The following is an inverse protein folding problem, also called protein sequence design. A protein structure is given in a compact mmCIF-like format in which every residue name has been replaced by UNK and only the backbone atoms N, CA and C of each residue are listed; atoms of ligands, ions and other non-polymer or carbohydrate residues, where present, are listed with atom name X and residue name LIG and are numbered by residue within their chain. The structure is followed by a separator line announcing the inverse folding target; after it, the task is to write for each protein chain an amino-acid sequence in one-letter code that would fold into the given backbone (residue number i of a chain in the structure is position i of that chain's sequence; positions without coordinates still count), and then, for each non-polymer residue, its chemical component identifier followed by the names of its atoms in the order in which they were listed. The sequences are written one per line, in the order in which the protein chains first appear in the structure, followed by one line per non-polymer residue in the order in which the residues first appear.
data_IF_340817993132
#
_entry.id   IF_340817993132
#
_cell.length_a   1.000
_cell.length_b   1.000
_cell.length_c   1.000
_cell.angle_alpha   90.00
_cell.angle_beta   90.00
_cell.angle_gamma   90.00
#
_symmetry.space_group_name_H-M   'P 1'
#
loop_
_entity.id
_entity.type
_entity.pdbx_description
1 polymer ?
#
# COMPACT_ATOMS: atom_id res chain seq x y z
N UNK A 1 6.15 22.42 7.76
CA UNK A 1 4.89 21.17 7.59
C UNK A 1 4.11 21.44 8.39
N UNK A 2 2.51 21.52 8.33
CA UNK A 2 1.69 21.68 9.07
C UNK A 2 1.40 20.36 9.43
N UNK A 3 0.63 20.01 10.87
CA UNK A 3 0.71 19.33 11.74
C UNK A 3 1.82 18.23 12.20
N UNK A 4 3.02 19.13 12.22
CA UNK A 4 4.40 18.19 12.23
C UNK A 4 4.37 17.39 13.69
N UNK A 5 4.06 17.72 14.52
CA UNK A 5 3.76 16.99 16.14
C UNK A 5 2.78 16.03 16.42
N UNK A 6 1.56 16.09 15.43
CA UNK A 6 0.32 15.11 15.73
C UNK A 6 1.03 14.00 14.51
N UNK A 7 1.96 14.25 13.37
CA UNK A 7 2.37 13.25 12.32
C UNK A 7 3.82 12.03 12.95
N UNK A 8 4.51 13.20 13.37
CA UNK A 8 5.50 12.78 14.45
C UNK A 8 4.79 11.66 15.29
N UNK A 9 3.81 11.64 16.45
CA UNK A 9 3.52 10.64 17.40
C UNK A 9 2.50 9.78 16.74
N UNK A 10 1.78 9.93 15.62
CA UNK A 10 0.70 8.93 14.95
C UNK A 10 2.00 8.02 14.20
N UNK A 11 3.14 8.24 14.04
CA UNK A 11 4.02 7.38 13.23
C UNK A 11 4.77 6.89 14.09
N UNK A 12 5.02 7.32 15.42
CA UNK A 12 5.84 6.20 16.10
C UNK A 12 4.38 5.49 17.00
N UNK A 13 3.94 6.21 17.50
CA UNK A 13 2.17 4.95 17.75
C UNK A 13 2.44 3.87 16.65
N UNK A 14 2.74 4.00 15.27
CA UNK A 14 2.34 2.93 13.93
C UNK A 14 4.00 2.21 14.27
N UNK A 15 4.73 2.74 14.06
CA UNK A 15 5.81 2.13 14.64
C UNK A 15 5.90 1.36 15.92
N UNK A 16 5.73 1.42 16.55
CA UNK A 16 5.79 0.69 17.90
C UNK A 16 4.35 -0.80 18.12
N UNK A 17 3.12 -0.23 17.33
CA UNK A 17 2.67 -1.21 17.55
C UNK A 17 2.69 -2.25 16.29
N UNK A 18 3.32 -1.90 15.05
CA UNK A 18 3.80 -2.62 14.04
C UNK A 18 4.93 -4.06 14.37
N UNK A 19 5.58 -3.55 15.15
CA UNK A 19 6.50 -4.08 15.57
C UNK A 19 6.34 -4.96 16.27
N UNK A 20 5.14 -4.93 17.48
CA UNK A 20 4.66 -5.81 18.25
C UNK A 20 4.03 -6.73 17.65
N UNK A 21 3.15 -6.50 16.72
CA UNK A 21 2.16 -7.10 15.64
C UNK A 21 2.94 -8.03 14.73
N UNK A 22 4.01 -7.65 14.42
CA UNK A 22 4.65 -8.47 12.90
C UNK A 22 5.63 -9.07 13.88
N UNK A 23 6.29 -8.88 15.13
CA UNK A 23 7.19 -9.49 15.96
C UNK A 23 6.23 -11.13 16.43
N UNK A 24 5.15 -10.32 16.75
CA UNK A 24 4.06 -11.99 17.18
C UNK A 24 3.55 -12.69 15.81
N UNK A 25 3.17 -11.82 14.90
CA UNK A 25 2.90 -13.43 13.49
C UNK A 25 3.75 -14.02 13.36
N UNK A 26 5.35 -13.41 13.49
CA UNK A 26 6.43 -14.45 13.27
C UNK A 26 6.95 -15.40 14.31
N UNK A 27 6.99 -14.65 15.17
CA UNK A 27 7.29 -15.88 16.64
C UNK A 27 6.15 -16.57 17.20
N UNK A 28 5.13 -16.72 16.82
CA UNK A 28 4.35 -17.32 17.33
C UNK A 28 4.07 -18.61 16.93
N UNK A 29 4.31 -19.71 17.45
CA UNK A 29 4.47 -21.18 16.88
C UNK A 29 3.26 -21.88 17.73
N UNK A 30 2.24 -21.37 18.57
CA UNK A 30 1.48 -22.37 19.10
C UNK A 30 0.53 -23.16 18.11
N UNK A 31 -0.13 -24.83 18.37
CA UNK A 31 -1.01 -25.04 17.56
C UNK A 31 -0.29 -26.53 16.95
N UNK A 32 -1.19 -27.27 16.75
CA UNK A 32 -0.88 -28.89 16.13
C UNK A 32 -0.61 -28.52 14.63
N UNK A 33 0.42 -27.83 13.86
CA UNK A 33 0.22 -27.99 12.77
C UNK A 33 -0.22 -27.89 11.92
N UNK A 34 0.17 -28.41 10.56
CA UNK A 34 -0.82 -28.34 9.46
C UNK A 34 -2.10 -29.25 9.14
N UNK A 35 -2.62 -29.17 8.62
CA UNK A 35 -4.29 -30.05 8.36
C UNK A 35 -4.92 -29.68 7.49
N UNK A 36 -5.67 -30.83 7.16
CA UNK A 36 -6.65 -30.60 5.32
C UNK A 36 -7.90 -29.93 6.24
N UNK A 37 -8.05 -29.22 5.33
CA UNK A 37 -10.25 -28.59 5.64
C UNK A 37 -10.67 -28.68 4.58
N UNK A 38 -11.87 -28.80 4.58
CA UNK A 38 -12.79 -28.92 3.67
C UNK A 38 -13.37 -28.10 3.41
N UNK A 39 -13.50 -26.26 2.59
CA UNK A 39 -14.09 -25.16 2.51
C UNK A 39 -15.59 -25.37 2.23
N UNK A 40 -16.08 -24.54 2.87
CA UNK A 40 -17.93 -24.18 2.54
C UNK A 40 -18.11 -24.42 1.02
N UNK A 41 -17.21 -24.43 -0.20
CA UNK A 41 -16.91 -24.16 -1.35
C UNK A 41 -16.80 -25.92 -2.22
N UNK A 42 -16.57 -27.02 -0.72
CA UNK A 42 -16.25 -28.47 -1.29
C UNK A 42 -14.77 -28.19 -1.72
N UNK A 43 -13.83 -27.82 -1.77
CA UNK A 43 -12.34 -27.66 -1.77
C UNK A 43 -11.66 -27.92 -0.76
N UNK A 44 -10.89 -29.53 -1.14
CA UNK A 44 -9.86 -29.50 0.38
C UNK A 44 -8.50 -28.03 -0.32
N UNK A 45 -8.34 -27.84 1.08
CA UNK A 45 -7.43 -26.98 1.28
C UNK A 45 -6.34 -27.42 2.72
N UNK A 46 -5.28 -26.91 2.80
CA UNK A 46 -4.20 -27.10 3.88
C UNK A 46 -4.32 -25.97 4.90
N UNK A 47 -4.64 -25.92 5.56
CA UNK A 47 -4.55 -24.96 6.90
C UNK A 47 -3.48 -25.05 7.53
N UNK A 48 -2.70 -23.65 7.70
CA UNK A 48 -1.74 -23.34 8.67
C UNK A 48 -1.32 -24.32 9.90
N UNK A 49 -1.86 -23.79 10.95
CA UNK A 49 -2.72 -24.52 11.90
C UNK A 49 -1.43 -24.19 13.07
N UNK A 50 -0.74 -22.82 12.74
CA UNK A 50 -0.22 -22.44 13.86
C UNK A 50 0.09 -21.11 14.16
N UNK A 51 0.96 -20.77 15.25
CA UNK A 51 0.36 -19.56 16.00
C UNK A 51 -0.71 -18.40 15.82
N UNK A 52 -0.08 -17.09 15.32
CA UNK A 52 -1.53 -16.31 14.71
C UNK A 52 -1.88 -16.10 13.96
N UNK A 53 -1.60 -17.11 12.80
CA UNK A 53 -2.08 -17.57 11.11
C UNK A 53 -2.53 -19.06 11.25
N UNK A 54 -3.04 -19.23 12.24
CA UNK A 54 -3.04 -21.29 12.45
C UNK A 54 -4.54 -21.02 11.76
N UNK A 55 -5.58 -20.25 11.10
CA UNK A 55 -6.94 -20.20 10.93
C UNK A 55 -6.52 -20.30 9.30
N UNK A 56 -5.73 -19.36 9.03
CA UNK A 56 -5.40 -19.10 7.45
C UNK A 56 -4.76 -19.99 6.97
N UNK A 57 -4.89 -20.21 5.49
CA UNK A 57 -4.47 -21.42 4.68
C UNK A 57 -2.75 -21.49 4.68
N UNK A 58 -1.97 -22.37 4.38
CA UNK A 58 -0.58 -22.66 3.74
C UNK A 58 -0.21 -21.10 3.23
N UNK A 59 -0.82 -21.25 1.88
CA UNK A 59 -0.85 -19.78 1.05
C UNK A 59 -1.00 -18.50 1.82
N UNK A 60 -2.04 -18.22 2.24
CA UNK A 60 -2.23 -16.98 2.76
C UNK A 60 -0.89 -16.61 4.12
N UNK A 61 -1.01 -17.52 5.03
CA UNK A 61 -0.13 -17.59 6.03
C UNK A 61 1.31 -17.38 5.71
N UNK A 62 1.82 -17.83 4.73
CA UNK A 62 3.11 -17.57 4.44
C UNK A 62 3.57 -16.17 3.85
N UNK A 63 2.34 -15.67 2.73
CA UNK A 63 2.74 -14.56 2.69
C UNK A 63 2.36 -13.66 4.20
N UNK A 64 1.52 -13.87 4.37
CA UNK A 64 1.57 -12.43 5.85
C UNK A 64 2.69 -13.38 6.55
N UNK A 65 3.46 -13.69 6.98
CA UNK A 65 4.94 -13.85 7.57
C UNK A 65 5.64 -13.47 6.73
N UNK A 66 5.67 -13.39 5.38
CA UNK A 66 6.58 -12.37 4.23
C UNK A 66 6.37 -11.27 4.78
N UNK A 67 5.70 -10.74 4.50
CA UNK A 67 4.91 -9.30 4.59
C UNK A 67 5.62 -8.96 5.82
N UNK A 68 5.32 -9.49 7.04
CA UNK A 68 6.10 -8.94 8.36
C UNK A 68 6.88 -8.61 8.36
N UNK A 69 7.89 -9.57 7.79
CA UNK A 69 9.74 -10.22 7.89
C UNK A 69 9.78 -8.67 7.19
N UNK A 70 9.22 -8.27 5.62
CA UNK A 70 9.82 -7.68 5.18
C UNK A 70 9.46 -6.14 5.22
N UNK A 71 8.23 -6.26 6.32
CA UNK A 71 8.28 -4.94 7.12
C UNK A 71 8.82 -4.30 7.75
N UNK A 72 9.16 -5.56 9.14
CA UNK A 72 9.85 -5.24 10.09
C UNK A 72 11.74 -4.70 9.51
N UNK A 73 11.58 -5.27 8.28
CA UNK A 73 13.43 -4.92 7.58
C UNK A 73 14.00 -3.73 7.07
N UNK A 74 12.48 -3.41 6.47
CA UNK A 74 12.49 -2.15 5.06
C UNK A 74 11.53 -1.19 5.99
N UNK A 75 10.12 -1.61 6.12
CA UNK A 75 9.14 -0.64 6.43
C UNK A 75 9.44 -0.13 7.71
N UNK A 76 9.79 -0.72 8.60
CA UNK A 76 9.95 0.43 9.81
C UNK A 76 11.47 0.96 9.73
N UNK A 77 12.24 0.41 9.04
CA UNK A 77 13.52 1.47 8.82
C UNK A 77 13.45 2.67 7.67
N UNK A 78 12.20 1.95 6.64
CA UNK A 78 12.20 3.43 6.02
C UNK A 78 10.89 4.31 6.53
N UNK A 79 10.06 4.01 7.84
CA UNK A 79 9.32 5.16 8.20
C UNK A 79 9.97 5.42 9.28
N UNK A 80 11.20 5.22 9.71
CA UNK A 80 12.05 5.61 10.85
C UNK A 80 13.02 6.94 9.71
N UNK A 81 13.56 6.58 9.17
CA UNK A 81 14.18 7.32 8.05
C UNK A 81 13.82 8.74 7.32
N UNK A 82 12.25 8.16 6.58
CA UNK A 82 11.21 9.17 5.94
C UNK A 82 11.05 10.39 7.09
N UNK A 83 10.28 9.74 8.36
CA UNK A 83 10.08 11.07 9.52
C UNK A 83 11.53 11.77 9.81
N UNK A 84 12.81 11.32 9.81
CA UNK A 84 13.79 11.63 10.68
C UNK A 84 13.87 12.75 9.74
N UNK A 85 14.23 12.54 8.00
CA UNK A 85 14.08 13.78 6.98
C UNK A 85 12.98 14.40 7.13
N UNK A 86 11.90 14.36 7.30
CA UNK A 86 11.11 14.85 6.80
C UNK A 86 10.88 16.08 8.25
N UNK A 87 11.53 15.55 8.93
CA UNK A 87 11.79 16.40 10.54
C UNK A 87 12.52 17.80 10.60
N UNK A 88 13.36 16.96 9.45
CA UNK A 88 14.74 18.31 8.82
C UNK A 88 14.16 19.27 8.04
N UNK A 89 13.11 18.83 7.84
CA UNK A 89 12.26 19.98 6.65
C UNK A 89 12.61 19.34 5.40
N UNK A 90 12.93 18.44 4.25
CA UNK A 90 13.26 17.89 3.77
C UNK A 90 12.06 17.62 3.08
N UNK A 91 12.10 18.21 1.77
CA UNK A 91 11.00 17.62 0.77
C UNK A 91 10.79 16.50 0.42
N UNK A 92 12.04 15.81 0.21
CA UNK A 92 12.32 14.18 -0.07
C UNK A 92 11.26 13.40 0.50
N UNK A 93 12.12 13.64 2.07
CA UNK A 93 12.07 13.01 3.37
C UNK A 93 10.31 13.08 3.59
N UNK A 94 9.40 14.13 3.15
CA UNK A 94 8.02 14.27 3.61
C UNK A 94 7.60 13.84 2.00
N UNK A 95 7.61 13.62 1.09
CA UNK A 95 7.37 12.22 -0.14
C UNK A 95 7.35 11.25 0.11
N UNK A 96 8.58 10.93 0.88
CA UNK A 96 8.95 9.53 1.33
C UNK A 96 8.14 9.00 2.72
N UNK A 97 7.86 9.84 3.58
CA UNK A 97 6.86 9.66 4.77
C UNK A 97 5.75 9.13 4.34
N UNK A 98 5.19 10.32 3.65
CA UNK A 98 3.57 10.30 3.05
C UNK A 98 3.79 8.70 2.32
N UNK A 99 5.09 8.72 1.48
CA UNK A 99 4.17 7.27 0.55
C UNK A 99 4.58 5.95 1.46
N UNK A 100 5.27 6.05 2.31
CA UNK A 100 5.69 4.68 3.56
C UNK A 100 4.72 5.05 4.41
N UNK A 101 3.72 6.09 4.97
CA UNK A 101 2.23 6.06 5.53
C UNK A 101 1.22 5.31 4.41
N UNK A 102 1.04 5.30 3.54
CA UNK A 102 0.48 4.58 2.68
C UNK A 102 0.36 3.50 2.42
N UNK A 103 1.22 3.10 2.03
CA UNK A 103 1.80 1.60 2.32
C UNK A 103 1.49 0.59 3.82
N UNK A 104 1.87 1.56 4.91
CA UNK A 104 1.25 0.72 6.09
C UNK A 104 -0.12 0.72 6.02
N UNK A 105 -1.39 1.87 5.49
CA UNK A 105 -2.47 2.06 5.73
C UNK A 105 -2.92 0.95 4.68
N UNK A 106 -2.22 0.84 3.40
CA UNK A 106 -3.00 -0.29 2.46
C UNK A 106 -2.69 -1.97 3.42
N UNK A 107 -1.11 -2.09 3.56
CA UNK A 107 -1.01 -3.24 4.67
C UNK A 107 -2.15 -3.83 5.74
N UNK A 108 -2.62 -2.29 6.56
CA UNK A 108 -3.46 -2.69 7.75
C UNK A 108 -5.31 -2.83 7.54
N UNK A 109 -5.57 -2.25 6.07
CA UNK A 109 -6.84 -1.96 5.54
C UNK A 109 -6.61 -3.43 5.14
N UNK A 110 -5.64 -4.10 4.36
CA UNK A 110 -5.69 -5.57 3.86
C UNK A 110 -6.08 -6.59 5.03
N UNK A 111 -5.01 -6.48 6.12
CA UNK A 111 -5.17 -6.93 7.45
C UNK A 111 -6.21 -7.05 8.10
N UNK A 112 -6.91 -5.76 8.38
CA UNK A 112 -8.69 -5.73 8.84
C UNK A 112 -9.95 -6.43 8.47
N UNK A 113 -9.32 -6.13 6.84
CA UNK A 113 -10.78 -6.90 6.04
C UNK A 113 -10.28 -8.35 5.67
N UNK A 114 -9.38 -9.07 5.30
CA UNK A 114 -8.49 -9.74 5.16
C UNK A 114 -8.25 -10.88 5.96
N UNK A 115 -7.66 -11.25 6.83
CA UNK A 115 -6.77 -11.79 7.86
C UNK A 115 -8.19 -12.55 8.72
N UNK A 116 -8.26 -14.17 9.01
CA UNK A 116 -8.79 -14.57 9.22
C UNK A 116 -8.91 -14.15 10.88
N UNK A 117 -10.17 -14.11 11.38
CA UNK A 117 -9.93 -13.64 12.80
C UNK A 117 -9.33 -14.07 13.78
N UNK A 118 -8.33 -13.20 14.89
CA UNK A 118 -7.40 -13.16 15.64
C UNK A 118 -7.40 -12.08 16.87
N UNK A 119 -6.51 -12.60 17.55
CA UNK A 119 -6.02 -11.85 18.81
C UNK A 119 -5.47 -10.27 18.77
N UNK A 120 -5.16 -10.07 17.42
CA UNK A 120 -4.03 -8.78 17.12
C UNK A 120 -5.57 -7.90 16.11
N UNK A 121 -7.13 -8.33 16.22
CA UNK A 121 -7.69 -8.20 15.20
C UNK A 121 -8.38 -6.02 15.52
N UNK A 122 -7.90 -5.91 16.46
CA UNK A 122 -8.09 -4.51 17.38
C UNK A 122 -6.79 -4.10 16.78
N UNK A 123 -5.88 -4.43 17.41
CA UNK A 123 -4.36 -3.69 16.74
C UNK A 123 -3.97 -3.47 15.29
N UNK A 124 -4.71 -4.43 14.41
CA UNK A 124 -4.83 -3.91 12.92
C UNK A 124 -5.52 -2.94 12.99
N UNK A 125 -6.99 -3.04 13.05
CA UNK A 125 -8.12 -1.75 13.72
C UNK A 125 -7.39 -0.31 13.27
N UNK A 126 -6.55 -0.39 14.59
CA UNK A 126 -5.78 0.80 15.59
C UNK A 126 -4.36 1.32 14.46
N UNK A 127 -3.96 0.44 13.55
CA UNK A 127 -2.82 0.36 12.86
C UNK A 127 -3.12 1.07 11.67
N UNK A 128 -4.30 0.46 11.02
CA UNK A 128 -4.99 1.28 9.61
C UNK A 128 -5.53 2.40 9.90
N UNK A 129 -6.04 2.64 11.40
CA UNK A 129 -7.53 4.04 11.73
C UNK A 129 -5.98 5.26 11.80
N UNK A 130 -4.63 4.51 12.57
CA UNK A 130 -3.17 5.90 12.99
C UNK A 130 -2.94 5.90 11.48
N UNK A 131 -2.69 5.18 10.57
CA UNK A 131 -1.89 4.94 9.16
C UNK A 131 -2.89 5.75 7.87
N UNK A 132 -4.10 5.89 8.56
CA UNK A 132 -4.81 6.48 7.75
C UNK A 132 -4.68 8.01 8.00
N UNK A 133 -5.27 8.56 9.21
CA UNK A 133 -4.76 9.71 9.85
C UNK A 133 -3.34 10.29 9.89
N UNK A 134 -2.80 9.45 9.97
CA UNK A 134 -1.21 10.54 9.49
C UNK A 134 -0.82 10.29 8.11
N UNK A 135 -1.27 9.52 7.14
CA UNK A 135 -1.58 9.56 5.40
C UNK A 135 -2.66 11.00 5.12
N UNK A 136 -3.22 11.10 5.99
CA UNK A 136 -4.30 12.09 5.46
C UNK A 136 -3.68 13.69 5.93
N UNK A 137 -3.29 13.73 7.02
CA UNK A 137 -2.62 14.42 7.48
C UNK A 137 -1.79 15.25 6.87
N UNK A 138 -0.63 14.26 6.49
CA UNK A 138 0.41 14.43 6.12
C UNK A 138 0.77 14.80 4.17
N UNK A 139 -0.73 14.27 3.88
CA UNK A 139 -1.15 14.92 2.28
C UNK A 139 -1.70 16.12 2.50
N UNK A 140 -2.14 16.43 3.63
CA UNK A 140 -2.91 18.02 4.08
C UNK A 140 -1.61 19.10 4.25
N UNK A 141 -0.29 18.36 4.46
CA UNK A 141 0.56 19.23 4.76
C UNK A 141 1.75 20.03 3.28
N UNK A 142 1.31 19.30 2.33
CA UNK A 142 2.00 19.73 1.20
C UNK A 142 0.98 20.81 0.65
N UNK A 143 2.41 22.11 0.27
CA UNK A 143 1.54 23.13 -0.51
C UNK A 143 1.80 23.08 -1.83
N UNK A 144 0.83 22.79 -2.75
CA UNK A 144 0.73 22.30 -4.31
C UNK A 144 1.53 23.11 -4.42
N UNK A 145 1.23 24.40 -4.78
CA UNK A 145 1.82 25.52 -5.49
C UNK A 145 3.29 25.68 -5.44
N UNK A 146 3.87 25.06 -4.36
CA UNK A 146 5.72 25.46 -4.25
C UNK A 146 5.96 24.13 -4.84
N UNK A 147 4.96 22.92 -4.52
CA UNK A 147 5.40 21.43 -4.84
C UNK A 147 6.08 21.06 -6.14
N UNK A 148 5.87 22.00 -7.27
CA UNK A 148 6.90 22.25 -8.67
C UNK A 148 8.06 22.72 -8.64
N UNK A 149 8.44 23.80 -7.89
CA UNK A 149 9.50 24.35 -6.96
C UNK A 149 10.72 23.50 -6.69
N UNK A 150 10.23 22.13 -6.22
CA UNK A 150 11.07 20.87 -5.34
C UNK A 150 11.67 19.94 -6.76
N UNK A 151 11.11 20.23 -8.01
CA UNK A 151 11.47 19.12 -8.99
C UNK A 151 12.16 20.06 -10.09
N UNK A 152 13.25 19.05 -10.67
CA UNK A 152 14.26 19.11 -11.88
C UNK A 152 13.57 19.52 -12.89
N UNK A 153 13.51 20.43 -13.69
CA UNK A 153 13.29 20.31 -15.25
C UNK A 153 13.50 18.94 -15.77
N UNK A 154 14.66 18.23 -15.68
CA UNK A 154 14.82 17.33 -15.98
C UNK A 154 14.92 16.13 -15.91
N UNK A 155 13.47 16.40 -14.83
CA UNK A 155 12.64 14.79 -14.15
C UNK A 155 12.05 14.38 -15.52
N UNK A 156 12.72 12.99 -15.83
CA UNK A 156 12.09 12.15 -16.94
C UNK A 156 10.34 11.40 -16.46
N UNK A 157 9.63 12.94 -16.58
CA UNK A 157 8.34 12.60 -16.06
C UNK A 157 7.25 11.59 -17.35
N UNK A 158 7.72 11.72 -18.11
CA UNK A 158 7.16 10.92 -19.90
C UNK A 158 7.29 9.36 -18.81
N UNK A 159 8.37 9.12 -18.47
CA UNK A 159 8.98 7.60 -18.52
C UNK A 159 8.59 7.22 -17.26
N UNK A 160 8.05 8.39 -16.16
CA UNK A 160 7.31 7.90 -14.97
C UNK A 160 6.31 7.38 -15.06
N UNK A 161 5.41 8.48 -15.80
CA UNK A 161 3.85 8.87 -16.12
C UNK A 161 3.56 7.32 -16.92
N UNK A 162 4.20 7.14 -17.51
CA UNK A 162 3.99 5.70 -18.52
C UNK A 162 4.07 4.34 -17.38
N UNK A 163 4.71 4.66 -16.31
CA UNK A 163 5.60 3.25 -16.18
C UNK A 163 4.09 3.19 -15.42
N UNK A 164 3.94 4.00 -14.20
CA UNK A 164 3.00 4.35 -13.12
C UNK A 164 1.57 3.74 -14.02
N UNK A 165 1.28 4.34 -15.05
CA UNK A 165 0.38 3.56 -16.47
C UNK A 165 0.29 2.18 -16.29
N UNK A 166 1.65 2.06 -16.59
CA UNK A 166 1.74 0.27 -17.53
C UNK A 166 1.76 -0.42 -16.08
N UNK A 167 2.33 -0.02 -15.08
CA UNK A 167 2.10 -1.00 -13.75
C UNK A 167 0.75 -1.01 -13.30
N UNK A 168 -0.26 -0.07 -12.93
CA UNK A 168 -1.70 -0.26 -12.99
C UNK A 168 -2.29 -0.87 -13.83
N UNK A 169 -2.10 -0.78 -14.81
CA UNK A 169 -2.57 -1.53 -16.35
C UNK A 169 -2.11 -2.87 -16.61
N UNK A 170 -0.79 -3.10 -15.92
CA UNK A 170 -0.33 -4.42 -15.72
C UNK A 170 -1.49 -5.66 -14.42
N UNK A 171 -1.22 -4.45 -13.43
CA UNK A 171 -2.07 -5.01 -12.22
C UNK A 171 -3.52 -5.34 -12.46
N UNK A 172 -4.28 -4.27 -13.16
CA UNK A 172 -5.53 -4.18 -13.25
C UNK A 172 -6.20 -5.43 -14.18
N UNK A 173 -4.95 -5.73 -15.09
CA UNK A 173 -5.55 -6.83 -15.95
C UNK A 173 -5.30 -8.05 -15.76
N UNK A 174 -4.29 -8.27 -14.69
CA UNK A 174 -4.10 -9.39 -13.64
C UNK A 174 -5.02 -9.77 -13.13
N UNK A 175 -5.59 -8.66 -12.23
CA UNK A 175 -6.93 -9.28 -11.11
C UNK A 175 -8.19 -9.40 -11.99
N UNK A 176 -8.39 -8.51 -13.28
CA UNK A 176 -9.46 -9.15 -14.26
C UNK A 176 -9.62 -10.56 -14.79
N UNK A 177 -8.02 -10.68 -15.03
CA UNK A 177 -7.76 -11.84 -15.77
C UNK A 177 -8.11 -13.11 -14.94
N UNK A 178 -8.30 -12.68 -13.47
CA UNK A 178 -8.21 -13.91 -12.31
C UNK A 178 -10.17 -13.82 -11.75
N UNK A 179 -10.73 -13.14 -11.89
CA UNK A 179 -12.12 -12.55 -11.58
C UNK A 179 -13.03 -12.68 -12.75
N UNK A 180 -12.58 -12.20 -13.83
CA UNK A 180 -13.40 -12.16 -15.11
C UNK A 180 -14.21 -13.61 -15.57
N UNK A 181 -12.74 -14.78 -15.68
CA UNK A 181 -13.27 -15.95 -16.21
C UNK A 181 -14.25 -16.76 -15.17
N UNK A 182 -14.18 -16.60 -13.50
CA UNK A 182 -15.21 -17.13 -12.68
C UNK A 182 -16.35 -16.45 -12.80
N UNK A 183 -16.57 -15.19 -12.73
CA UNK A 183 -17.59 -14.89 -13.24
C UNK A 183 -18.39 -15.21 -14.27
N UNK A 184 -17.78 -15.69 -15.56
CA UNK A 184 -18.43 -16.10 -16.65
C UNK A 184 -18.88 -17.36 -16.29
N UNK A 185 -17.99 -18.43 -16.00
CA UNK A 185 -17.94 -19.65 -15.80
C UNK A 185 -19.00 -19.91 -14.96
N UNK A 186 -19.41 -19.08 -13.65
CA UNK A 186 -19.99 -18.93 -12.44
C UNK A 186 -19.41 -20.48 -11.64
N UNK A 187 -18.18 -19.92 -11.77
CA UNK A 187 -17.02 -21.01 -10.45
C UNK A 187 -16.58 -19.82 -9.89
N UNK A 188 -15.83 -20.53 -8.90
CA UNK A 188 -15.13 -19.92 -7.53
C UNK A 188 -13.78 -19.58 -8.41
N UNK A 189 -13.44 -17.76 -7.92
CA UNK A 189 -11.65 -17.41 -8.31
C UNK A 189 -10.54 -18.24 -7.50
N UNK A 190 -10.26 -18.33 -8.72
CA UNK A 190 -8.67 -18.52 -8.07
C UNK A 190 -8.20 -18.09 -7.06
N UNK A 191 -7.27 -19.16 -5.96
CA UNK A 191 -7.01 -18.40 -4.78
C UNK A 191 -8.13 -17.97 -3.69
N UNK A 192 -9.31 -18.21 -3.91
CA UNK A 192 -10.44 -17.45 -3.02
C UNK A 192 -10.17 -18.95 -1.59
N UNK A 193 -9.73 -19.96 -1.60
CA UNK A 193 -9.59 -21.32 -0.68
C UNK A 193 -10.96 -20.99 0.06
N UNK A 194 -10.60 -21.05 1.38
CA UNK A 194 -11.78 -21.03 2.26
C UNK A 194 -12.21 -19.34 2.67
N UNK A 195 -11.79 -18.41 2.00
CA UNK A 195 -11.91 -17.13 2.60
C UNK A 195 -13.44 -16.46 1.41
N UNK A 196 -13.84 -15.22 2.16
CA UNK A 196 -15.22 -15.00 2.01
C UNK A 196 -15.21 -13.80 0.58
N UNK A 197 -14.21 -13.86 0.14
CA UNK A 197 -13.85 -12.57 -0.95
C UNK A 197 -12.62 -12.21 -1.04
N UNK A 198 -12.18 -11.62 -2.35
CA UNK A 198 -10.92 -11.39 -2.80
C UNK A 198 -10.60 -9.89 -2.38
N UNK A 199 -10.54 -9.42 -1.39
CA UNK A 199 -10.04 -7.97 -0.48
C UNK A 199 -9.18 -7.30 -1.04
N UNK A 200 -7.54 -7.98 -1.84
CA UNK A 200 -6.33 -7.26 -2.00
C UNK A 200 -6.96 -6.82 -3.47
N UNK A 201 -7.56 -7.69 -4.06
CA UNK A 201 -8.30 -7.41 -5.72
C UNK A 201 -9.00 -6.22 -5.69
N UNK A 202 -9.93 -5.93 -4.92
CA UNK A 202 -10.85 -5.26 -4.80
C UNK A 202 -10.39 -3.68 -3.90
N UNK A 203 -8.96 -3.77 -3.72
CA UNK A 203 -8.29 -2.96 -3.29
C UNK A 203 -7.65 -2.07 -4.01
N UNK A 204 -7.01 -3.33 -4.72
CA UNK A 204 -6.45 -2.46 -6.18
C UNK A 204 -6.81 -1.98 -6.92
N UNK A 205 -7.73 -2.72 -7.53
CA UNK A 205 -9.29 -2.30 -8.39
C UNK A 205 -9.76 -1.19 -8.07
N UNK A 206 -9.78 -0.90 -6.98
CA UNK A 206 -10.79 0.35 -6.29
C UNK A 206 -9.71 1.02 -6.31
N UNK A 207 -8.49 1.46 -6.00
CA UNK A 207 -7.64 2.30 -5.49
C UNK A 207 -6.39 2.76 -6.37
N UNK A 208 -5.54 1.52 -5.94
CA UNK A 208 -4.12 1.81 -6.47
C UNK A 208 -4.12 1.67 -8.07
N UNK A 209 -4.70 1.03 -8.76
CA UNK A 209 -5.11 0.95 -10.35
C UNK A 209 -5.64 2.17 -10.93
N UNK A 210 -6.46 2.90 -10.26
CA UNK A 210 -7.01 4.18 -10.67
C UNK A 210 -6.20 5.53 -10.24
N UNK A 211 -5.68 5.19 -9.32
CA UNK A 211 -4.66 5.93 -8.61
C UNK A 211 -3.34 6.02 -9.09
N UNK A 212 -2.78 4.97 -9.80
CA UNK A 212 -2.10 4.75 -10.59
C UNK A 212 -1.88 5.33 -11.89
N UNK A 213 -3.14 5.31 -12.70
CA UNK A 213 -3.18 5.32 -14.04
C UNK A 213 -3.52 7.36 -14.12
N UNK A 214 -4.66 7.52 -12.55
CA UNK A 214 -4.73 9.34 -12.30
C UNK A 214 -3.80 9.92 -12.69
N UNK A 215 -2.64 9.23 -11.93
CA UNK A 215 -1.25 10.14 -11.36
C UNK A 215 -0.29 10.09 -12.74
N UNK A 216 -0.35 9.25 -13.43
CA UNK A 216 0.59 8.68 -14.41
C UNK A 216 0.21 9.83 -15.58
N UNK A 217 -1.08 10.16 -16.09
CA UNK A 217 -1.83 10.77 -16.97
C UNK A 217 -1.58 12.39 -16.81
N UNK A 218 -2.06 12.66 -14.94
CA UNK A 218 -1.35 13.91 -14.52
C UNK A 218 -0.11 14.34 -14.90
N UNK A 219 1.03 13.66 -14.15
CA UNK A 219 1.94 13.88 -14.18
C UNK A 219 2.57 14.50 -16.15
N UNK A 220 2.05 13.16 -16.82
CA UNK A 220 2.25 13.91 -18.47
C UNK A 220 1.68 14.98 -18.53
N UNK A 221 0.79 15.14 -18.23
CA UNK A 221 0.14 17.15 -18.49
C UNK A 221 0.61 17.67 -18.20
N UNK A 222 1.08 17.79 -17.00
CA UNK A 222 1.94 18.73 -16.59
C UNK A 222 3.31 19.31 -16.88
N UNK A 223 4.18 18.11 -17.68
CA UNK A 223 4.91 18.34 -18.70
C UNK A 223 4.68 19.49 -20.03
N UNK A 224 3.40 18.35 -20.43
CA UNK A 224 3.16 19.67 -21.74
C UNK A 224 2.14 20.87 -21.56
N UNK A 225 2.01 21.06 -20.29
CA UNK A 225 1.71 22.70 -19.77
C UNK A 225 2.79 23.46 -19.58
N UNK A 226 3.98 22.90 -19.12
CA UNK A 226 4.89 23.63 -18.71
C UNK A 226 5.94 23.69 -19.80
N UNK A 227 6.39 22.73 -21.25
CA UNK A 227 6.88 23.13 -22.24
C UNK A 227 6.16 24.10 -23.50
N UNK A 228 4.69 24.11 -23.21
CA UNK A 228 3.79 25.26 -23.82
C UNK A 228 4.23 26.35 -23.24
N UNK A 229 4.28 27.11 -21.75
CA UNK A 229 4.46 27.95 -21.48
C UNK A 229 5.64 28.20 -21.87
N UNK A 230 6.68 27.80 -22.07
CA UNK A 230 8.39 27.99 -22.27
C UNK A 230 8.14 28.39 -23.87
N UNK A 231 7.44 27.59 -24.37
CA UNK A 231 7.40 27.55 -26.03
C UNK A 231 6.85 29.22 -26.34
N UNK A 232 5.58 29.30 -24.99
CA UNK A 232 4.73 30.90 -25.47
C UNK A 232 5.92 31.85 -25.39
N UNK A 233 6.46 31.94 -23.84
CA UNK A 233 7.32 32.62 -23.50
C UNK A 233 8.69 33.25 -24.39
N UNK A 234 9.12 31.68 -24.87
CA UNK A 234 10.27 31.92 -26.24
C UNK A 234 9.47 33.15 -27.00
N UNK A 235 9.08 32.56 -28.03
CA UNK A 235 7.95 33.03 -28.68
C UNK A 235 7.52 34.92 -28.67
N UNK A 236 6.98 35.21 -27.27
CA UNK A 236 6.50 36.50 -26.92
C UNK A 236 8.05 37.44 -26.88
N UNK A 237 8.94 37.10 -26.24
CA UNK A 237 10.33 37.20 -26.23
C UNK A 237 11.43 37.76 -27.81
N UNK A 238 10.83 36.91 -28.68
CA UNK A 238 11.36 37.24 -30.07
C UNK A 238 12.57 36.54 -29.86
N UNK A 239 13.23 35.34 -29.79
CA UNK A 239 14.21 35.00 -30.10
C UNK A 239 13.99 33.62 -30.74
#
# INVERSE_FOLDING_TARGET
MKFRKTISLLTLCIIILYFIAASYGILSDNGNGQYEYKSIHGKTISIYGKGLYKNDSVSVASQAIAQDIVTIILGIPLLIISLYLSRKGLIKGRLLLTGTLGYFLYTYTSYSFLSMYNSLFLIYVMLMSLSFFAFTLAMMSFDIQDLSLYFDEKLPVKFLGCFLIFIAFAIGMMWLGRIVPSLINNTLPNGLEHYTTLVIQALDLGFLVPTGIISGILVIKKESNWISRNLALENFLGR
#
